data_IF_529186168384
#
_entry.id   IF_529186168384
#
_cell.length_a   1.000
_cell.length_b   1.000
_cell.length_c   1.000
_cell.angle_alpha   90.00
_cell.angle_beta   90.00
_cell.angle_gamma   90.00
#
_symmetry.space_group_name_H-M   'P 1'
#
loop_
_entity.id
_entity.type
_entity.pdbx_description
1 polymer ?
#
# COMPACT_ATOMS: atom_id res chain seq x y z
N UNK A 1 15.36 -10.47 -12.23
CA UNK A 1 14.43 -10.71 -13.41
C UNK A 1 12.75 -11.05 -12.93
N UNK A 2 12.31 -12.07 -12.61
CA UNK A 2 11.51 -12.43 -11.96
C UNK A 2 10.54 -11.86 -10.76
N UNK A 3 11.42 -11.30 -9.96
CA UNK A 3 11.12 -10.05 -8.64
C UNK A 3 10.16 -9.25 -9.26
N UNK A 4 11.33 -8.24 -10.21
CA UNK A 4 10.79 -6.56 -10.81
C UNK A 4 9.66 -6.60 -11.86
N UNK A 5 9.25 -7.74 -12.14
CA UNK A 5 8.12 -8.30 -13.27
C UNK A 5 6.84 -8.39 -12.41
N UNK A 6 6.92 -9.29 -11.48
CA UNK A 6 5.59 -9.35 -10.31
C UNK A 6 5.85 -8.40 -10.03
N UNK A 7 6.33 -7.60 -9.20
CA UNK A 7 6.15 -6.23 -8.39
C UNK A 7 5.87 -5.28 -9.47
N UNK A 8 5.99 -5.17 -10.67
CA UNK A 8 5.74 -4.30 -11.48
C UNK A 8 3.67 -4.94 -12.09
N UNK A 9 3.44 -5.83 -11.88
CA UNK A 9 2.03 -6.72 -12.11
C UNK A 9 1.20 -6.51 -10.92
N UNK A 10 1.95 -6.28 -9.78
CA UNK A 10 0.89 -6.05 -8.23
C UNK A 10 0.56 -4.52 -8.07
N UNK A 11 1.70 -3.78 -8.26
CA UNK A 11 1.56 -2.19 -8.29
C UNK A 11 0.12 -1.80 -9.36
N UNK A 12 0.55 -2.52 -10.82
CA UNK A 12 -0.91 -2.19 -11.61
C UNK A 12 -2.34 -2.60 -11.30
N UNK A 13 -2.01 -4.05 -10.78
CA UNK A 13 -3.12 -4.27 -10.46
C UNK A 13 -3.65 -3.86 -9.17
N UNK A 14 -2.98 -2.91 -7.76
CA UNK A 14 -2.96 -2.31 -6.55
C UNK A 14 -3.87 -1.05 -7.16
N UNK A 15 -3.02 -0.10 -7.77
CA UNK A 15 -2.80 1.22 -7.72
C UNK A 15 -3.43 1.56 -9.80
N UNK A 16 -3.26 1.00 -9.92
CA UNK A 16 -3.60 1.24 -11.35
C UNK A 16 -2.61 1.88 -12.53
N UNK A 17 -2.55 3.09 -12.90
CA UNK A 17 -1.52 3.90 -13.28
C UNK A 17 -1.51 5.41 -12.21
N UNK A 18 -2.27 5.02 -11.55
CA UNK A 18 -2.47 6.20 -10.92
C UNK A 18 -1.50 6.25 -9.17
N UNK A 19 -0.33 5.56 -9.54
CA UNK A 19 0.92 5.63 -8.51
C UNK A 19 2.22 6.41 -8.74
N UNK A 20 2.21 7.71 -8.67
CA UNK A 20 3.61 8.62 -9.11
C UNK A 20 4.68 8.06 -8.16
N UNK A 21 4.63 7.56 -7.33
CA UNK A 21 6.11 7.12 -6.22
C UNK A 21 6.28 5.62 -6.48
N UNK A 22 5.70 5.16 -7.93
CA UNK A 22 6.00 3.91 -7.43
C UNK A 22 7.09 3.05 -7.79
N UNK A 23 8.43 4.04 -8.55
CA UNK A 23 9.84 3.58 -7.94
C UNK A 23 10.46 3.73 -6.51
N UNK A 24 9.90 5.10 -6.26
CA UNK A 24 9.83 4.58 -4.53
C UNK A 24 9.33 3.91 -4.07
N UNK A 25 8.03 3.35 -3.87
CA UNK A 25 7.29 2.26 -3.40
C UNK A 25 8.47 1.13 -3.87
N UNK A 26 8.57 0.71 -4.74
CA UNK A 26 9.70 -0.45 -5.06
C UNK A 26 10.63 -0.86 -4.20
N UNK A 27 11.58 1.00 -4.19
CA UNK A 27 12.50 0.51 -3.29
C UNK A 27 12.18 0.23 -1.96
N UNK A 28 11.49 1.42 -1.21
CA UNK A 28 11.22 0.75 -0.04
C UNK A 28 10.47 -0.69 -0.16
N UNK A 29 9.55 -1.06 -0.06
CA UNK A 29 9.59 -2.90 -0.45
C UNK A 29 10.51 -3.99 -0.59
N UNK A 30 11.66 -3.56 -1.72
CA UNK A 30 12.66 -4.38 -1.69
C UNK A 30 13.82 -4.18 -0.48
N UNK A 31 13.76 -2.91 0.58
CA UNK A 31 14.58 -2.62 1.69
C UNK A 31 13.71 -3.31 2.79
N UNK A 32 12.12 -3.28 2.52
CA UNK A 32 11.23 -4.18 3.68
C UNK A 32 11.64 -5.66 3.45
N UNK A 33 11.97 -6.07 2.47
CA UNK A 33 11.67 -7.49 2.32
C UNK A 33 12.91 -7.87 2.74
N UNK A 34 14.33 -7.20 2.49
CA UNK A 34 15.48 -7.32 2.89
C UNK A 34 15.45 -7.25 4.14
N UNK A 35 15.01 -6.30 4.93
CA UNK A 35 14.76 -6.63 6.65
C UNK A 35 14.15 -7.66 6.88
N UNK A 36 13.35 -7.82 6.69
CA UNK A 36 11.92 -9.09 6.97
C UNK A 36 12.44 -10.27 6.80
N UNK A 37 13.57 -10.33 5.47
CA UNK A 37 13.94 -12.20 5.22
C UNK A 37 15.32 -12.01 5.85
N UNK A 38 15.95 -11.11 6.90
CA UNK A 38 17.28 -11.32 7.33
C UNK A 38 16.87 -12.20 8.63
N UNK A 39 17.97 -12.65 9.15
CA UNK A 39 17.80 -13.10 10.19
C UNK A 39 18.38 -12.32 11.16
N UNK A 40 17.09 -12.27 12.16
CA UNK A 40 17.81 -11.22 14.01
C UNK A 40 17.92 -11.84 14.54
N UNK A 41 19.21 -11.76 15.27
CA UNK A 41 19.38 -12.20 16.47
C UNK A 41 18.50 -12.22 17.60
N UNK A 42 17.60 -11.63 17.80
CA UNK A 42 16.41 -11.41 18.19
C UNK A 42 15.43 -12.24 18.19
N UNK A 43 15.32 -13.13 16.69
CA UNK A 43 14.26 -14.45 16.54
C UNK A 43 14.93 -15.17 17.37
N UNK A 44 16.07 -15.10 17.21
CA UNK A 44 16.40 -16.60 18.26
C UNK A 44 16.51 -16.56 19.83
N UNK A 45 16.62 -15.02 20.24
CA UNK A 45 16.53 -14.54 21.70
C UNK A 45 15.00 -13.91 22.09
N UNK A 46 14.23 -14.09 21.85
CA UNK A 46 12.83 -13.27 21.96
C UNK A 46 12.68 -12.55 23.80
N UNK A 47 13.27 -13.26 24.50
CA UNK A 47 13.13 -12.38 25.50
C UNK A 47 14.03 -11.89 25.71
N UNK A 48 15.44 -10.90 25.24
CA UNK A 48 15.86 -9.90 24.58
C UNK A 48 15.58 -8.53 23.77
N UNK A 49 14.37 -8.67 24.23
CA UNK A 49 13.99 -7.37 23.50
C UNK A 49 14.69 -5.79 23.01
N UNK A 50 15.91 -5.73 23.72
CA UNK A 50 16.63 -4.55 23.02
C UNK A 50 17.45 -4.96 22.29
N UNK A 51 17.95 -6.30 21.79
CA UNK A 51 18.65 -6.51 20.82
C UNK A 51 18.30 -5.95 18.82
N UNK A 52 17.07 -5.87 19.21
CA UNK A 52 15.91 -5.18 18.23
C UNK A 52 16.50 -3.83 18.04
N UNK A 53 16.47 -3.34 19.32
CA UNK A 53 17.49 -1.76 19.44
C UNK A 53 18.68 -1.22 19.46
N UNK A 54 19.57 -2.04 19.62
CA UNK A 54 20.66 -2.10 19.50
C UNK A 54 21.31 -2.71 18.27
N UNK A 55 20.62 -3.50 17.64
CA UNK A 55 21.04 -3.77 16.28
C UNK A 55 21.10 -2.82 15.09
N UNK A 56 19.88 -2.13 15.70
CA UNK A 56 19.53 -1.00 14.73
C UNK A 56 18.09 -1.52 13.74
N UNK A 57 17.68 -2.64 13.66
CA UNK A 57 16.89 -2.93 12.93
C UNK A 57 15.15 -2.22 13.59
N UNK A 58 15.04 -1.95 14.60
CA UNK A 58 13.47 -1.48 14.52
C UNK A 58 13.90 -0.14 14.44
N UNK A 59 14.22 0.97 14.48
CA UNK A 59 14.23 2.09 13.89
C UNK A 59 14.51 2.26 12.28
N UNK A 60 15.32 1.13 11.63
CA UNK A 60 15.28 0.93 10.20
C UNK A 60 13.59 0.68 9.49
N UNK A 61 13.72 -0.18 10.32
CA UNK A 61 11.77 -1.10 10.11
C UNK A 61 10.77 0.33 10.09
N UNK A 62 11.12 0.98 11.12
CA UNK A 62 10.11 2.18 11.31
C UNK A 62 10.05 3.28 10.27
N UNK A 63 11.60 3.48 9.95
CA UNK A 63 11.66 4.59 9.07
C UNK A 63 11.21 4.16 7.42
N UNK A 64 10.88 2.93 7.09
CA UNK A 64 10.92 1.92 5.75
C UNK A 64 9.18 2.06 5.70
N UNK A 65 8.74 1.92 6.85
CA UNK A 65 6.92 1.90 7.83
C UNK A 65 6.56 3.05 7.39
N UNK A 66 7.03 4.32 7.86
CA UNK A 66 6.63 5.42 7.61
C UNK A 66 6.71 5.96 6.55
N UNK A 67 8.01 5.22 5.95
CA UNK A 67 7.63 5.52 3.90
C UNK A 67 6.70 4.88 3.26
N UNK A 68 6.68 4.01 3.57
CA UNK A 68 5.54 3.64 2.77
C UNK A 68 3.71 3.35 3.32
N UNK A 69 3.71 3.95 4.78
CA UNK A 69 2.53 4.68 4.93
C UNK A 69 2.28 6.19 4.03
N UNK A 70 3.46 6.87 3.52
CA UNK A 70 3.28 8.01 3.07
C UNK A 70 2.51 8.26 1.89
N UNK A 71 3.83 7.17 1.26
CA UNK A 71 3.04 6.81 -0.22
C UNK A 71 1.83 6.11 0.00
N UNK A 72 1.15 5.22 0.23
CA UNK A 72 0.07 4.64 0.09
C UNK A 72 -1.10 5.83 0.72
N UNK A 73 -0.56 6.69 1.78
CA UNK A 73 -1.52 8.05 1.88
C UNK A 73 -1.84 8.22 0.39
N UNK A 74 -0.65 8.99 -0.14
CA UNK A 74 -0.34 9.67 -1.28
C UNK A 74 -1.35 8.64 -2.31
N UNK A 75 -1.40 8.13 -2.86
CA UNK A 75 -2.42 6.91 -3.52
C UNK A 75 -3.35 7.01 -3.59
N UNK A 76 -3.97 6.79 -2.43
CA UNK A 76 -5.21 7.04 -1.87
C UNK A 76 -5.84 7.91 -2.04
N UNK A 77 -5.31 9.08 -1.52
CA UNK A 77 -5.81 10.58 -1.58
C UNK A 77 -5.82 11.12 -3.44
N UNK A 78 -5.16 10.30 -4.15
CA UNK A 78 -4.95 10.45 -5.83
C UNK A 78 -6.27 9.48 -6.13
N UNK A 79 -6.68 8.75 -5.82
CA UNK A 79 -7.68 7.81 -6.33
C UNK A 79 -8.96 8.75 -5.77
N UNK A 80 -9.42 9.17 -4.45
CA UNK A 80 -10.26 9.99 -3.92
C UNK A 80 -10.30 11.31 -5.01
N UNK A 81 -9.63 11.94 -5.24
CA UNK A 81 -9.66 13.81 -6.09
C UNK A 81 -10.07 12.90 -7.31
N UNK A 82 -9.22 11.80 -8.13
CA UNK A 82 -9.90 11.06 -9.40
C UNK A 82 -11.32 10.99 -9.52
N UNK A 83 -11.89 10.10 -8.77
CA UNK A 83 -13.34 9.81 -8.21
C UNK A 83 -14.47 11.13 -8.02
N UNK A 84 -13.77 11.72 -7.04
CA UNK A 84 -14.66 13.52 -7.38
C UNK A 84 -14.32 13.95 -9.01
N UNK A 85 -13.15 14.10 -9.43
CA UNK A 85 -13.39 14.64 -10.32
C UNK A 85 -14.04 14.29 -12.04
N UNK A 86 -13.83 12.35 -11.72
CA UNK A 86 -15.08 11.86 -12.32
C UNK A 86 -16.57 12.17 -12.51
N UNK A 87 -17.30 11.94 -11.45
CA UNK A 87 -18.75 12.05 -10.99
C UNK A 87 -18.89 13.47 -11.14
N UNK A 88 -18.19 14.89 -11.03
CA UNK A 88 -18.89 16.12 -11.77
C UNK A 88 -18.62 16.00 -13.09
N UNK A 89 -17.89 15.49 -13.85
CA UNK A 89 -17.93 15.61 -15.43
C UNK A 89 -18.93 14.58 -16.26
N UNK A 90 -20.01 13.66 -15.32
CA UNK A 90 -20.84 12.87 -15.96
C UNK A 90 -21.69 13.32 -16.42
N UNK A 91 -22.11 14.08 -17.71
CA UNK A 91 -23.50 13.54 -18.64
C UNK A 91 -23.83 12.60 -18.86
N UNK A 92 -25.02 11.67 -18.58
CA UNK A 92 -25.71 10.51 -18.01
C UNK A 92 -25.28 9.59 -19.16
N UNK A 93 -24.51 9.43 -20.40
CA UNK A 93 -24.96 8.60 -21.44
C UNK A 93 -23.30 7.62 -21.41
N UNK A 94 -22.21 8.11 -21.00
CA UNK A 94 -20.86 7.08 -20.95
C UNK A 94 -20.60 6.70 -19.74
N UNK A 95 -20.74 5.76 -19.16
CA UNK A 95 -19.93 5.21 -18.19
C UNK A 95 -18.79 4.71 -19.13
N UNK A 96 -17.87 5.52 -18.88
CA UNK A 96 -16.59 4.97 -19.33
C UNK A 96 -16.53 3.98 -18.11
N UNK A 97 -16.45 2.68 -18.36
CA UNK A 97 -15.66 1.86 -17.80
C UNK A 97 -14.39 2.13 -17.01
N UNK A 98 -13.95 3.34 -15.98
CA UNK A 98 -12.98 3.67 -15.37
C UNK A 98 -11.97 2.58 -14.74
N UNK A 99 -11.40 2.29 -15.40
CA UNK A 99 -10.35 0.79 -15.07
C UNK A 99 -9.89 0.83 -13.50
N UNK A 100 -11.04 0.05 -13.14
CA UNK A 100 -10.87 0.08 -11.73
C UNK A 100 -9.95 -0.67 -11.04
N UNK A 101 -9.20 -0.29 -9.80
CA UNK A 101 -8.07 -1.35 -9.67
C UNK A 101 -8.59 -1.30 -8.09
N UNK A 102 -7.56 -2.60 -7.43
CA UNK A 102 -7.69 -2.42 -5.83
C UNK A 102 -8.06 -1.50 -4.79
N UNK A 103 -7.53 -0.43 -5.25
CA UNK A 103 -7.32 0.99 -4.56
C UNK A 103 -9.05 1.21 -4.80
N UNK A 104 -9.51 1.11 -5.36
CA UNK A 104 -11.09 2.22 -5.89
C UNK A 104 -11.85 1.38 -5.73
N UNK A 105 -12.00 -0.08 -5.28
CA UNK A 105 -12.86 -1.26 -5.18
C UNK A 105 -12.77 -0.90 -3.53
N UNK A 106 -11.48 -1.27 -2.76
CA UNK A 106 -11.45 -0.81 -1.68
C UNK A 106 -12.51 0.63 -0.72
N UNK A 107 -12.04 1.20 -1.98
CA UNK A 107 -12.83 3.02 -1.44
C UNK A 107 -14.22 2.85 -1.87
N UNK A 108 -15.06 2.36 -2.86
CA UNK A 108 -16.04 2.26 -2.64
C UNK A 108 -16.82 1.05 -1.87
N UNK A 109 -16.46 0.27 -1.16
CA UNK A 109 -16.70 -0.61 -0.54
C UNK A 109 -16.88 0.01 1.08
N UNK A 110 -15.46 0.92 1.31
CA UNK A 110 -15.60 1.95 2.84
C UNK A 110 -16.61 2.73 2.61
N UNK A 111 -16.82 3.50 1.37
CA UNK A 111 -18.45 3.92 1.06
C UNK A 111 -19.30 3.60 1.21
N UNK A 112 -19.89 2.50 0.81
CA UNK A 112 -20.84 1.90 0.44
C UNK A 112 -21.62 1.44 2.11
N UNK A 113 -20.59 1.36 3.10
CA UNK A 113 -21.09 0.99 4.12
C UNK A 113 -21.95 -0.47 4.39
N UNK A 114 -21.68 -0.83 3.20
CA UNK A 114 -22.63 -2.03 4.15
C UNK A 114 -22.30 -3.79 4.20
N UNK A 115 -20.63 -3.30 4.61
CA UNK A 115 -20.10 -4.30 5.42
C UNK A 115 -20.65 -4.19 6.87
N UNK A 116 -20.72 -5.69 7.50
CA UNK A 116 -20.58 -5.57 8.85
C UNK A 116 -19.76 -5.02 9.70
N UNK A 117 -18.39 -4.98 8.83
CA UNK A 117 -17.09 -3.98 9.74
C UNK A 117 -16.93 -3.47 8.57
N UNK A 118 -16.75 -1.86 9.26
CA UNK A 118 -16.74 -0.74 8.45
C UNK A 118 -15.04 -0.65 7.81
N UNK A 119 -15.14 -0.46 6.80
CA UNK A 119 -12.95 -0.66 6.33
C UNK A 119 -12.63 0.88 6.82
N UNK A 120 -11.76 1.07 7.23
CA UNK A 120 -10.97 2.37 7.76
C UNK A 120 -9.76 2.09 6.73
N UNK A 121 -9.53 3.64 6.28
CA UNK A 121 -8.32 3.95 5.51
C UNK A 121 -6.86 2.85 6.09
N UNK A 122 -6.88 2.68 6.98
CA UNK A 122 -5.55 1.92 7.47
C UNK A 122 -6.10 0.40 7.58
N UNK A 123 -7.14 -0.14 7.14
CA UNK A 123 -7.63 -1.13 6.25
C UNK A 123 -6.87 -1.46 5.29
N UNK A 124 -7.30 -0.53 4.42
CA UNK A 124 -7.04 -0.23 2.61
C UNK A 124 -5.17 -0.61 2.64
N UNK A 125 -5.24 0.38 3.43
CA UNK A 125 -3.24 0.20 3.17
C UNK A 125 -2.58 -0.79 3.94
N UNK A 126 -3.22 -1.56 4.74
CA UNK A 126 -2.96 -3.03 4.92
C UNK A 126 -2.95 -4.09 4.19
N UNK A 127 -4.03 -3.90 3.24
CA UNK A 127 -4.69 -4.76 2.02
C UNK A 127 -3.58 -4.55 1.22
N UNK A 128 -3.14 -3.35 0.63
CA UNK A 128 -2.16 -2.73 -0.13
C UNK A 128 -0.68 -3.50 0.31
N UNK A 129 -0.37 -3.20 1.78
CA UNK A 129 0.89 -4.29 2.23
C UNK A 129 0.92 -5.43 2.09
N UNK A 130 0.16 -6.32 1.99
CA UNK A 130 -0.02 -7.90 2.02
C UNK A 130 -0.19 -8.00 0.64
N UNK A 131 -0.82 -7.82 0.01
CA UNK A 131 -1.15 -8.23 -1.64
C UNK A 131 0.18 -7.02 -3.06
#
# INVERSE_FOLDING_TARGET
>A
MVFLFTNDVICRAAFGNKCKDKEEFKAAFLESTKLGGGFDISDVFPSLKFLHVIGGMKPKLEKIHKKIDRIFGNVILEHKKNRITSSENQTTDHMQEMEEDLVDVLLRLQENGELEFPITTDNIKAFILVN
#
